data_IF_279272402465
#
_entry.id   IF_279272402465
#
_cell.length_a   1.000
_cell.length_b   1.000
_cell.length_c   1.000
_cell.angle_alpha   90.00
_cell.angle_beta   90.00
_cell.angle_gamma   90.00
#
_symmetry.space_group_name_H-M   'P 1'
#
loop_
_entity.id
_entity.type
_entity.pdbx_description
1 polymer ?
#
# COMPACT_ATOMS: atom_id res chain seq x y z
N UNK A 1 8.09 4.48 2.75
CA UNK A 1 7.05 3.94 2.65
C UNK A 1 6.64 3.20 1.41
N UNK A 2 7.34 3.56 0.44
CA UNK A 2 6.89 2.87 -0.82
C UNK A 2 7.16 1.54 -1.30
N UNK A 3 8.17 1.24 -1.04
CA UNK A 3 8.54 -0.74 -0.88
C UNK A 3 8.01 -1.33 -0.52
N UNK A 4 6.95 -0.82 1.38
CA UNK A 4 6.08 -1.73 2.62
C UNK A 4 4.71 -1.94 1.57
N UNK A 5 4.06 -0.73 0.52
CA UNK A 5 3.02 -0.64 0.09
C UNK A 5 3.53 -1.42 -1.36
N UNK A 6 4.35 -1.94 -2.26
CA UNK A 6 4.68 -2.68 -2.98
C UNK A 6 4.70 -4.55 -2.39
N UNK A 7 5.47 -4.50 -1.08
CA UNK A 7 5.48 -5.49 -0.95
C UNK A 7 3.82 -6.24 0.28
N UNK A 8 2.99 -5.41 0.31
CA UNK A 8 1.56 -5.44 0.61
C UNK A 8 1.15 -5.90 -0.49
N UNK A 9 1.27 -4.94 -1.83
CA UNK A 9 0.80 -5.72 -2.82
C UNK A 9 0.67 -7.14 -3.64
N UNK A 10 2.41 -7.08 -3.30
CA UNK A 10 2.86 -8.34 -3.40
C UNK A 10 2.22 -9.93 -2.54
N UNK A 11 2.22 -9.84 -1.26
CA UNK A 11 1.36 -10.53 -0.69
C UNK A 11 0.16 -10.68 -1.03
N UNK A 12 -0.96 -9.70 -1.01
CA UNK A 12 -2.33 -9.60 -1.64
C UNK A 12 -1.99 -10.59 -3.07
N UNK A 13 -1.27 -10.30 -3.81
CA UNK A 13 -1.11 -11.24 -5.24
C UNK A 13 -1.35 -12.50 -4.92
N UNK A 14 0.37 -12.91 -3.97
CA UNK A 14 0.66 -13.80 -4.02
C UNK A 14 -1.06 -14.96 -3.35
N UNK A 15 -1.71 -14.21 -2.26
CA UNK A 15 -2.90 -15.18 -1.80
C UNK A 15 -3.87 -15.44 -2.94
N UNK A 16 -3.75 -13.98 -3.56
CA UNK A 16 -5.13 -14.20 -5.02
C UNK A 16 -4.52 -15.74 -5.98
N UNK A 17 -2.91 -15.45 -6.10
CA UNK A 17 -2.73 -17.17 -6.88
C UNK A 17 -2.80 -18.62 -5.96
N UNK A 18 -2.68 -18.35 -4.57
CA UNK A 18 -2.76 -19.43 -3.67
C UNK A 18 -4.23 -19.71 -4.14
N UNK A 19 -5.36 -19.34 -4.40
CA UNK A 19 -6.78 -19.49 -4.59
C UNK A 19 -7.54 -18.98 -3.14
N UNK A 20 -7.04 -17.63 -1.94
CA UNK A 20 -7.36 -17.53 -0.96
C UNK A 20 -7.73 -16.17 -1.01
N UNK A 21 -8.92 -16.10 -1.46
CA UNK A 21 -9.57 -14.97 -1.89
C UNK A 21 -10.20 -14.07 -0.96
N UNK A 22 -10.70 -14.62 -0.12
CA UNK A 22 -10.84 -13.63 1.03
C UNK A 22 -9.76 -12.85 1.60
N UNK A 23 -8.74 -13.48 1.83
CA UNK A 23 -7.47 -13.20 2.42
C UNK A 23 -6.37 -12.28 1.67
N UNK A 24 -6.75 -12.28 -0.14
CA UNK A 24 -6.43 -11.44 -1.08
C UNK A 24 -7.13 -10.04 -1.13
N UNK A 25 -8.35 -10.54 -1.05
CA UNK A 25 -9.65 -8.70 -1.03
C UNK A 25 -9.29 -8.04 0.32
N UNK A 26 -9.01 -8.68 1.26
CA UNK A 26 -8.40 -7.92 2.83
C UNK A 26 -7.34 -7.26 2.43
N UNK A 27 -6.11 -7.57 1.66
CA UNK A 27 -4.94 -7.74 1.73
C UNK A 27 -4.68 -6.50 0.34
N UNK A 28 -5.44 -6.72 -0.72
CA UNK A 28 -5.63 -5.32 -1.28
C UNK A 28 -6.07 -4.71 -1.25
N UNK A 29 -7.28 -4.76 -0.32
CA UNK A 29 -7.84 -3.27 0.35
C UNK A 29 -7.14 -2.24 1.32
N UNK A 30 -6.60 -3.38 2.67
CA UNK A 30 -5.53 -3.01 3.09
C UNK A 30 -4.10 -2.24 2.41
N UNK A 31 -3.74 -2.85 1.61
CA UNK A 31 -3.01 -1.91 0.68
C UNK A 31 -2.99 -0.93 -0.01
N UNK A 32 -4.49 -0.82 -0.57
CA UNK A 32 -4.77 0.30 -0.99
C UNK A 32 -5.62 1.40 -0.20
N UNK A 33 -5.92 1.51 1.25
CA UNK A 33 -5.56 2.19 2.19
C UNK A 33 -4.04 2.99 2.34
N UNK A 34 -3.54 2.33 2.95
CA UNK A 34 -2.07 2.46 3.09
C UNK A 34 -1.97 3.40 2.04
N UNK A 35 -1.48 2.91 1.13
CA UNK A 35 -1.34 4.29 -0.24
C UNK A 35 -2.29 5.31 -0.17
N UNK A 36 -3.14 5.41 -0.15
CA UNK A 36 -4.57 6.66 0.07
C UNK A 36 -3.14 7.60 1.14
N UNK A 37 -3.16 7.05 2.26
CA UNK A 37 -2.71 7.23 3.39
C UNK A 37 -1.26 8.06 2.77
N UNK A 38 -0.38 6.75 2.56
CA UNK A 38 1.26 7.62 1.75
C UNK A 38 0.76 8.66 0.83
N UNK A 39 -0.12 8.30 -0.13
CA UNK A 39 -0.22 9.89 -0.72
C UNK A 39 -0.37 10.99 -0.61
N UNK A 40 -1.22 11.00 0.64
CA UNK A 40 -1.59 12.33 1.30
C UNK A 40 -1.01 12.75 1.95
N UNK A 41 0.63 11.66 3.07
CA UNK A 41 1.03 12.68 3.58
C UNK A 41 2.28 12.80 2.67
N UNK A 42 2.78 12.04 1.84
CA UNK A 42 3.78 12.44 0.33
C UNK A 42 2.74 14.35 -0.81
N UNK A 43 2.34 14.34 -0.90
CA UNK A 43 1.62 15.12 -1.52
C UNK A 43 0.96 16.43 -0.40
N UNK A 44 1.66 16.08 1.15
CA UNK A 44 0.49 17.85 1.76
C UNK A 44 2.15 17.75 2.47
N UNK A 45 2.85 16.97 2.72
CA UNK A 45 3.85 17.40 3.96
C UNK A 45 4.97 18.37 3.15
N UNK A 46 4.99 19.30 3.85
CA UNK A 46 5.92 20.01 3.11
C UNK A 46 7.47 19.58 3.26
N UNK A 47 7.98 20.03 1.89
CA UNK A 47 9.41 19.84 1.42
C UNK A 47 10.31 20.94 2.56
N UNK A 48 11.29 20.24 3.34
CA UNK A 48 12.19 21.06 3.75
C UNK A 48 13.33 21.03 3.05
N UNK A 49 13.05 21.84 1.66
CA UNK A 49 14.07 22.61 0.87
C UNK A 49 14.14 23.63 1.26
N UNK A 50 13.20 24.76 2.32
CA UNK A 50 13.38 25.44 2.80
C UNK A 50 14.70 25.63 4.12
N UNK A 51 15.74 25.42 3.53
CA UNK A 51 17.13 26.39 4.59
C UNK A 51 17.74 27.15 3.92
#
# INVERSE_FOLDING_TARGET
MMALIFCLFLIAMILAVQGKRNLAFYGFGVSLAVSLYWFSHHATDTLAILL
#
